data_IF_591417814188
#
_entry.id   IF_591417814188
#
_cell.length_a   1.000
_cell.length_b   1.000
_cell.length_c   1.000
_cell.angle_alpha   90.00
_cell.angle_beta   90.00
_cell.angle_gamma   90.00
#
_symmetry.space_group_name_H-M   'P 1'
#
loop_
_entity.id
_entity.type
_entity.pdbx_description
1 polymer ?
#
# COMPACT_ATOMS: atom_id res chain seq x y z
N UNK A 1 19.78 -8.52 -30.48
CA UNK A 1 18.29 -8.31 -29.82
C UNK A 1 18.33 -7.16 -29.19
N UNK A 2 18.73 -5.98 -28.97
CA UNK A 2 18.51 -4.71 -28.48
C UNK A 2 17.74 -4.07 -29.50
N UNK A 3 18.23 -4.22 -31.03
CA UNK A 3 17.29 -3.40 -31.89
C UNK A 3 15.90 -3.96 -32.14
N UNK A 4 15.92 -5.35 -31.84
CA UNK A 4 14.52 -5.79 -32.13
C UNK A 4 13.58 -5.60 -30.83
N UNK A 5 13.92 -5.65 -30.14
CA UNK A 5 13.30 -4.93 -28.65
C UNK A 5 13.04 -3.54 -28.74
N UNK A 6 13.84 -2.35 -29.03
CA UNK A 6 13.58 -1.34 -29.44
C UNK A 6 12.30 -1.47 -30.22
N UNK A 7 12.08 -1.61 -31.70
CA UNK A 7 10.86 -1.69 -32.22
C UNK A 7 9.87 -2.29 -31.84
N UNK A 8 10.25 -3.55 -31.06
CA UNK A 8 8.65 -3.91 -30.42
C UNK A 8 8.21 -3.25 -29.16
N UNK A 9 9.16 -2.24 -28.56
CA UNK A 9 8.71 -1.21 -27.43
C UNK A 9 8.08 0.23 -28.11
N UNK A 10 8.21 0.67 -29.41
CA UNK A 10 8.05 1.73 -30.12
C UNK A 10 6.91 1.25 -30.24
N UNK A 11 6.35 -0.35 -31.62
CA UNK A 11 5.06 -0.76 -32.29
C UNK A 11 4.10 -0.45 -30.69
N UNK A 12 4.71 -1.34 -29.55
CA UNK A 12 3.41 -1.19 -28.34
C UNK A 12 3.08 0.32 -28.03
N UNK A 13 4.36 1.03 -27.38
CA UNK A 13 3.61 2.60 -27.27
C UNK A 13 2.96 3.26 -27.86
N UNK A 14 2.85 3.20 -29.56
CA UNK A 14 2.07 3.30 -30.44
C UNK A 14 0.79 2.73 -30.32
N UNK A 15 0.45 1.36 -30.03
CA UNK A 15 -0.54 0.63 -29.98
C UNK A 15 -1.30 1.22 -28.61
N UNK A 16 -0.56 1.17 -27.52
CA UNK A 16 -1.13 1.94 -26.19
C UNK A 16 -1.72 3.57 -26.45
N UNK A 17 -1.09 4.13 -27.44
CA UNK A 17 -1.62 5.48 -27.59
C UNK A 17 -2.64 5.18 -28.24
N UNK A 18 -2.86 4.43 -29.63
CA UNK A 18 -4.04 4.70 -30.42
C UNK A 18 -5.55 3.68 -29.86
N UNK A 19 -5.24 3.12 -29.51
CA UNK A 19 -5.88 1.74 -28.69
C UNK A 19 -6.20 2.13 -26.62
N UNK A 20 -5.93 3.38 -26.46
CA UNK A 20 -5.83 3.60 -25.17
C UNK A 20 -7.11 3.74 -24.29
N UNK A 21 -8.48 3.34 -25.14
CA UNK A 21 -10.02 3.29 -24.38
C UNK A 21 -9.60 2.24 -24.26
N UNK A 22 -9.45 1.29 -24.86
CA UNK A 22 -9.41 -0.50 -24.96
C UNK A 22 -8.90 -0.93 -24.15
N UNK A 23 -9.31 -1.25 -22.94
CA UNK A 23 -8.75 -1.80 -21.37
C UNK A 23 -8.15 -3.46 -21.84
N UNK A 24 -8.42 -3.97 -22.31
CA UNK A 24 -8.23 -5.49 -22.81
C UNK A 24 -6.72 -5.61 -23.54
N UNK A 25 -6.75 -4.57 -24.79
CA UNK A 25 -5.24 -3.81 -25.23
C UNK A 25 -4.15 -3.46 -24.87
N UNK A 26 -4.72 -2.44 -23.90
CA UNK A 26 -3.78 -1.84 -23.09
C UNK A 26 -3.51 -2.78 -21.87
N UNK A 27 -3.88 -3.47 -21.39
CA UNK A 27 -3.55 -4.77 -20.52
C UNK A 27 -2.02 -5.91 -21.55
N UNK A 28 -2.42 -5.96 -22.35
CA UNK A 28 -1.86 -6.91 -23.36
C UNK A 28 -0.55 -6.03 -24.05
N UNK A 29 -0.55 -4.80 -24.23
CA UNK A 29 0.57 -3.72 -24.14
C UNK A 29 1.57 -3.74 -22.74
N UNK A 30 0.94 -3.31 -21.81
CA UNK A 30 1.70 -3.86 -19.83
C UNK A 30 2.14 -4.96 -20.16
N UNK A 31 1.57 -6.04 -20.80
CA UNK A 31 1.90 -7.24 -20.29
C UNK A 31 3.67 -7.59 -21.00
N UNK A 32 3.13 -6.95 -22.51
CA UNK A 32 4.73 -7.03 -23.51
C UNK A 32 5.50 -6.41 -22.95
N UNK A 33 5.14 -5.13 -22.61
CA UNK A 33 6.69 -4.08 -21.96
C UNK A 33 6.72 -4.41 -20.80
N UNK A 34 6.12 -4.95 -19.72
CA UNK A 34 6.48 -5.61 -18.76
C UNK A 34 8.04 -6.86 -18.90
N UNK A 35 7.52 -7.58 -19.90
CA UNK A 35 8.38 -8.92 -20.23
C UNK A 35 9.29 -8.19 -20.83
N UNK A 36 9.57 -7.25 -21.94
CA UNK A 36 10.86 -6.80 -22.45
C UNK A 36 11.73 -6.32 -21.66
N UNK A 37 11.13 -5.48 -20.35
CA UNK A 37 11.64 -4.72 -19.21
C UNK A 37 12.47 -5.46 -18.18
N UNK A 38 11.80 -6.55 -18.11
CA UNK A 38 12.58 -7.90 -17.36
C UNK A 38 13.73 -8.62 -18.04
N UNK A 39 13.20 -8.61 -19.39
CA UNK A 39 14.25 -9.03 -19.97
C UNK A 39 15.72 -8.59 -20.77
N UNK A 40 15.52 -7.46 -20.82
CA UNK A 40 16.49 -6.47 -21.19
C UNK A 40 16.76 -5.65 -19.87
N UNK A 41 16.71 -6.45 -18.94
CA UNK A 41 17.26 -5.24 -17.19
C UNK A 41 17.28 -3.48 -17.70
N UNK A 42 18.74 -3.25 -16.89
CA UNK A 42 19.43 -1.98 -17.48
C UNK A 42 19.46 -1.43 -18.64
N UNK A 43 19.59 -2.16 -19.54
CA UNK A 43 19.57 -1.97 -21.08
C UNK A 43 18.43 -1.63 -21.72
N UNK A 44 17.29 -1.31 -21.05
CA UNK A 44 16.19 -0.87 -21.50
C UNK A 44 15.65 0.48 -20.66
N UNK A 45 17.15 0.88 -19.76
CA UNK A 45 17.23 2.44 -19.86
C UNK A 45 16.42 3.63 -20.54
N UNK A 46 16.81 3.16 -21.53
CA UNK A 46 16.52 4.32 -22.90
C UNK A 46 14.71 4.47 -22.94
N UNK A 47 14.41 3.30 -22.62
CA UNK A 47 13.03 3.43 -22.92
C UNK A 47 12.20 4.23 -21.88
N UNK A 48 12.44 4.75 -20.38
CA UNK A 48 11.75 4.66 -19.16
C UNK A 48 11.19 6.15 -19.12
N UNK A 49 11.60 6.81 -19.58
CA UNK A 49 11.29 8.34 -19.49
C UNK A 49 10.24 8.53 -21.02
N UNK A 50 10.69 7.77 -22.30
CA UNK A 50 9.04 7.62 -23.31
C UNK A 50 8.04 6.45 -22.33
N UNK A 51 8.31 5.99 -21.76
CA UNK A 51 7.32 5.11 -21.46
C UNK A 51 6.46 5.83 -19.98
N UNK A 52 7.16 6.25 -19.24
CA UNK A 52 6.79 6.85 -17.86
C UNK A 52 5.66 8.17 -18.50
N UNK A 53 6.07 9.11 -19.38
CA UNK A 53 5.66 9.96 -19.81
C UNK A 53 4.26 9.29 -20.53
N UNK A 54 4.50 8.48 -21.07
CA UNK A 54 3.20 7.41 -21.81
C UNK A 54 2.06 6.89 -21.04
N UNK A 55 2.18 6.64 -19.50
CA UNK A 55 1.95 6.02 -19.01
C UNK A 55 1.23 7.11 -17.97
N UNK A 56 1.41 8.25 -17.93
CA UNK A 56 0.88 9.67 -16.78
C UNK A 56 -0.48 9.93 -17.66
N UNK A 57 0.50 10.16 -19.75
CA UNK A 57 -1.22 10.77 -20.26
C UNK A 57 -2.36 10.17 -20.60
N UNK A 58 -1.95 8.23 -20.85
CA UNK A 58 -2.99 7.66 -20.91
C UNK A 58 -3.70 7.84 -19.71
N UNK A 59 -3.20 6.91 -18.45
CA UNK A 59 -3.57 7.31 -17.10
C UNK A 59 -4.11 8.10 -16.59
N UNK A 60 -3.91 9.33 -17.17
CA UNK A 60 -4.27 10.73 -16.71
C UNK A 60 -5.59 10.97 -17.95
N UNK A 61 -5.90 10.25 -18.59
CA UNK A 61 -7.21 10.27 -19.73
C UNK A 61 -8.40 8.88 -19.47
N UNK A 62 -7.05 7.67 -19.00
CA UNK A 62 -8.33 6.35 -18.99
C UNK A 62 -7.63 5.42 -17.84
N UNK A 63 -8.34 5.53 -16.89
CA UNK A 63 -6.97 5.41 -15.74
C UNK A 63 -7.75 3.70 -15.17
N UNK A 64 -6.62 2.87 -16.36
CA UNK A 64 -6.67 1.47 -16.44
C UNK A 64 -5.39 0.71 -15.64
N UNK A 65 -5.61 0.07 -14.32
CA UNK A 65 -5.22 0.03 -13.29
C UNK A 65 -3.62 -0.73 -13.41
N UNK A 66 -3.60 -1.59 -14.85
CA UNK A 66 -2.29 -2.04 -14.80
C UNK A 66 -1.37 -0.81 -15.83
N UNK A 67 -1.31 0.23 -15.66
CA UNK A 67 -0.58 0.99 -15.93
C UNK A 67 0.00 1.35 -14.71
N UNK A 68 -0.77 1.51 -13.88
CA UNK A 68 0.27 1.81 -12.08
C UNK A 68 0.69 0.37 -11.83
N UNK A 69 0.68 -1.04 -11.96
CA UNK A 69 1.19 -1.86 -12.29
C UNK A 69 2.54 -1.82 -13.50
N UNK A 70 2.57 -1.69 -14.28
CA UNK A 70 3.54 -1.57 -15.30
C UNK A 70 4.48 -0.11 -14.52
N UNK A 71 3.93 0.84 -14.08
CA UNK A 71 4.66 1.84 -13.58
C UNK A 71 5.30 0.82 -12.08
N UNK A 72 5.31 0.07 -11.37
CA UNK A 72 5.36 -0.48 -10.25
C UNK A 72 6.69 -1.29 -10.76
N UNK A 73 6.34 -1.89 -12.29
CA UNK A 73 7.54 -2.57 -12.59
C UNK A 73 8.74 -1.71 -13.13
N UNK A 74 8.50 -0.45 -13.56
CA UNK A 74 9.94 0.44 -13.85
C UNK A 74 10.71 0.66 -12.41
N UNK A 75 9.97 0.95 -11.52
CA UNK A 75 10.37 1.15 -9.91
C UNK A 75 10.76 0.20 -9.55
N UNK A 76 10.63 -1.11 -9.60
CA UNK A 76 11.33 -2.27 -9.33
C UNK A 76 12.55 -2.33 -9.94
N UNK A 77 12.88 -2.58 -11.32
CA UNK A 77 14.10 -2.31 -12.10
C UNK A 77 15.01 -1.41 -11.77
N UNK A 78 14.54 0.09 -11.50
CA UNK A 78 15.17 1.50 -11.51
C UNK A 78 15.41 1.90 -10.48
N UNK A 79 13.98 1.97 -9.94
CA UNK A 79 14.26 2.49 -8.46
C UNK A 79 15.68 2.82 -7.42
N UNK A 80 16.84 2.32 -8.11
CA UNK A 80 17.56 2.05 -6.86
C UNK A 80 18.84 3.45 -7.60
N UNK A 81 18.31 3.70 -8.62
CA UNK A 81 18.82 4.27 -10.04
C UNK A 81 18.67 5.47 -9.78
N UNK A 82 19.81 6.63 -8.53
CA UNK A 82 19.69 7.88 -8.10
C UNK A 82 19.01 8.77 -9.51
N UNK A 83 20.05 8.89 -10.17
CA UNK A 83 19.42 9.87 -11.42
C UNK A 83 17.95 9.43 -12.19
N UNK A 84 17.49 8.53 -12.01
CA UNK A 84 16.12 8.22 -12.38
C UNK A 84 15.01 8.42 -11.47
N UNK A 85 15.66 8.81 -10.24
CA UNK A 85 14.68 8.93 -9.13
C UNK A 85 13.70 10.03 -8.83
N UNK A 86 13.84 11.18 -9.31
CA UNK A 86 13.88 12.63 -9.49
C UNK A 86 12.24 12.16 -10.95
N UNK A 87 12.81 11.56 -11.74
CA UNK A 87 11.70 11.17 -12.68
C UNK A 87 10.45 10.36 -12.59
N UNK A 88 10.84 9.08 -11.52
CA UNK A 88 9.94 7.93 -11.05
C UNK A 88 9.03 8.87 -9.46
N UNK A 89 9.66 9.52 -9.03
CA UNK A 89 9.13 10.29 -8.08
C UNK A 89 7.73 11.43 -8.52
N UNK A 90 7.83 11.91 -9.67
CA UNK A 90 7.11 12.65 -10.46
C UNK A 90 5.79 11.70 -11.27
N UNK A 91 6.07 10.53 -11.64
CA UNK A 91 4.92 10.04 -12.46
C UNK A 91 4.56 9.03 -10.63
N UNK A 92 5.23 8.79 -9.60
CA UNK A 92 4.30 8.31 -8.71
C UNK A 92 3.31 10.00 -8.37
N UNK A 93 3.64 10.55 -8.32
CA UNK A 93 2.85 11.81 -8.06
C UNK A 93 1.25 12.01 -8.70
N UNK A 94 2.01 11.88 -9.69
CA UNK A 94 0.47 12.03 -11.00
C UNK A 94 -0.13 11.16 -10.94
N UNK A 95 0.32 9.51 -10.85
CA UNK A 95 -0.33 8.63 -11.31
C UNK A 95 -1.55 8.47 -9.66
N UNK A 96 -0.92 8.27 -9.07
CA UNK A 96 -1.35 8.44 -7.20
C UNK A 96 -2.16 9.36 -7.04
N UNK A 97 -2.09 10.66 -7.21
CA UNK A 97 -3.00 11.69 -7.55
C UNK A 97 -4.12 11.78 -7.89
N UNK A 98 -4.31 11.05 -9.12
CA UNK A 98 -5.35 11.10 -10.27
C UNK A 98 -6.17 9.79 -9.76
N UNK A 99 -5.29 7.95 -8.77
CA UNK A 99 -5.18 7.01 -8.37
C UNK A 99 -6.57 7.60 -7.12
N UNK A 100 -6.31 8.12 -6.34
CA UNK A 100 -6.87 8.48 -5.11
C UNK A 100 -7.93 9.84 -5.77
N UNK A 101 -8.14 10.77 -6.23
CA UNK A 101 -9.26 11.13 -6.98
C UNK A 101 -9.94 10.46 -7.40
N UNK A 102 -9.91 9.45 -8.00
CA UNK A 102 -11.05 8.28 -8.90
C UNK A 102 -11.49 7.59 -7.68
N UNK A 103 -10.67 7.19 -6.58
CA UNK A 103 -11.26 6.20 -5.45
C UNK A 103 -12.32 7.05 -4.21
N UNK A 104 -12.13 8.75 -4.69
CA UNK A 104 -12.63 9.44 -3.34
C UNK A 104 -13.77 10.25 -3.88
N UNK A 105 -13.84 10.06 -5.24
CA UNK A 105 -14.52 10.74 -6.67
C UNK A 105 -16.40 9.70 -6.13
N UNK A 106 -16.62 8.83 -6.15
CA UNK A 106 -17.70 8.08 -5.97
C UNK A 106 -17.59 7.08 -4.70
N UNK A 107 -19.06 7.15 -3.74
CA UNK A 107 -19.23 5.95 -2.67
C UNK A 107 -18.68 5.01 -2.69
N UNK A 108 -18.27 4.65 -1.84
CA UNK A 108 -17.40 2.87 -1.63
C UNK A 108 -16.31 3.12 -3.05
N UNK A 109 -15.74 3.80 -3.13
CA UNK A 109 -14.85 3.98 -4.98
C UNK A 109 -13.55 2.76 -4.69
N UNK A 110 -12.71 2.44 -3.36
CA UNK A 110 -12.36 1.46 -3.28
C UNK A 110 -12.61 -0.01 -3.35
N UNK A 111 -13.93 -0.41 -3.13
CA UNK A 111 -14.76 -1.31 -3.23
C UNK A 111 -14.99 -1.45 -4.59
N UNK A 112 -15.63 0.00 -5.61
CA UNK A 112 -15.89 -0.21 -6.79
C UNK A 112 -14.70 -0.29 -7.59
N UNK A 113 -13.11 -0.13 -7.68
CA UNK A 113 -12.30 0.15 -8.16
C UNK A 113 -11.07 -0.99 -7.26
N UNK A 114 -11.54 -2.28 -6.83
CA UNK A 114 -10.03 -3.24 -6.12
C UNK A 114 -8.80 -3.10 -7.01
N UNK A 115 -9.34 -3.55 -8.07
CA UNK A 115 -7.50 -3.50 -9.06
C UNK A 115 -6.96 -2.17 -8.97
N UNK A 116 -7.55 -1.26 -9.02
CA UNK A 116 -7.02 0.38 -9.22
C UNK A 116 -6.76 0.37 -7.97
N UNK A 117 -6.72 0.06 -6.25
CA UNK A 117 -6.53 -0.27 -4.80
C UNK A 117 -4.76 -0.98 -5.42
N UNK A 118 -4.88 -2.76 -5.53
CA UNK A 118 -4.10 -3.36 -5.51
C UNK A 118 -2.91 -2.43 -6.63
N UNK A 119 -3.36 -2.58 -7.48
CA UNK A 119 -1.95 -1.64 -8.33
C UNK A 119 -1.37 -0.90 -7.86
N UNK A 120 -1.92 0.23 -7.05
CA UNK A 120 -1.60 1.63 -6.61
C UNK A 120 -0.81 0.80 -5.53
N UNK A 121 -1.39 0.21 -4.59
CA UNK A 121 -0.30 -0.24 -3.58
C UNK A 121 0.92 -0.83 -3.93
N UNK A 122 0.31 -1.91 -4.63
CA UNK A 122 1.74 -2.71 -5.38
C UNK A 122 2.70 -1.51 -5.75
N UNK A 123 2.38 -0.60 -6.53
CA UNK A 123 3.49 0.37 -6.79
C UNK A 123 3.98 1.29 -5.80
N UNK A 124 3.06 1.70 -4.53
CA UNK A 124 3.38 2.37 -3.03
C UNK A 124 4.72 1.27 -2.32
N UNK A 125 4.42 0.16 -2.57
CA UNK A 125 5.01 -0.96 -2.21
C UNK A 125 6.86 -0.65 -3.03
N UNK A 126 6.79 -0.70 -3.84
CA UNK A 126 8.46 -0.73 -4.74
C UNK A 126 9.22 0.41 -4.64
N UNK A 127 7.96 1.40 -4.54
CA UNK A 127 8.99 3.04 -3.94
C UNK A 127 9.39 2.60 -2.83
N UNK A 128 9.01 2.16 -1.57
CA UNK A 128 9.27 2.27 -0.26
C UNK A 128 10.83 0.89 0.04
N UNK A 129 9.98 0.13 -1.36
CA UNK A 129 10.89 -1.04 -1.22
C UNK A 129 12.50 -1.00 -2.02
N UNK A 130 12.77 0.20 -3.04
CA UNK A 130 13.90 1.05 -3.87
C UNK A 130 14.02 2.16 -4.05
N UNK A 131 12.76 3.24 -3.38
CA UNK A 131 13.84 4.49 -2.94
C UNK A 131 12.82 5.18 -1.93
N UNK A 132 13.39 4.31 -0.26
CA UNK A 132 12.06 5.07 0.73
C UNK A 132 12.30 6.51 0.94
N UNK A 133 13.65 6.75 1.02
CA UNK A 133 14.23 8.18 0.65
C UNK A 133 13.78 9.34 0.23
N UNK A 134 13.60 8.87 -1.39
CA UNK A 134 12.83 9.66 -2.02
C UNK A 134 11.46 9.90 -1.94
N UNK A 135 10.48 8.43 -1.43
CA UNK A 135 9.04 8.68 -1.27
C UNK A 135 8.50 9.42 -0.38
N UNK A 136 9.57 9.13 1.39
CA UNK A 136 9.12 9.76 2.30
C UNK A 136 9.80 10.77 2.86
N UNK A 137 10.54 11.32 1.59
CA UNK A 137 10.57 12.81 1.45
C UNK A 137 9.73 13.90 0.61
N UNK A 138 8.82 13.18 0.47
CA UNK A 138 7.98 13.86 -0.58
C UNK A 138 5.85 13.23 0.28
N UNK A 139 5.25 14.67 0.03
CA UNK A 139 4.21 15.03 0.70
C UNK A 139 2.81 13.80 0.17
N UNK A 140 3.36 12.85 -1.27
CA UNK A 140 2.37 12.07 -1.81
C UNK A 140 2.46 10.80 -1.01
N UNK A 141 3.60 10.94 0.15
CA UNK A 141 3.52 9.44 1.09
C UNK A 141 2.39 9.54 2.38
N UNK A 142 2.38 10.61 2.96
CA UNK A 142 1.15 11.11 3.33
C UNK A 142 0.21 10.18 3.12
N UNK A 143 -0.17 11.39 1.84
CA UNK A 143 -1.46 11.29 1.39
C UNK A 143 -1.82 9.57 0.91
N UNK A 144 -0.87 8.72 0.77
CA UNK A 144 -1.00 7.16 0.26
C UNK A 144 -1.03 6.38 1.96
N UNK A 145 -0.47 6.84 2.42
CA UNK A 145 -0.44 5.86 4.39
C UNK A 145 -2.14 6.62 4.28
N UNK A 146 -2.52 7.69 4.82
CA UNK A 146 -3.74 7.86 5.05
C UNK A 146 -4.63 7.26 3.94
N UNK A 147 -4.56 7.01 2.67
CA UNK A 147 -5.54 6.59 1.98
C UNK A 147 -5.49 4.87 2.08
N UNK A 148 -4.20 4.55 2.47
CA UNK A 148 -4.21 2.96 3.02
C UNK A 148 -5.11 2.51 4.09
N UNK A 149 -5.08 3.86 5.26
CA UNK A 149 -5.82 3.51 6.63
C UNK A 149 -7.00 3.39 6.15
N UNK A 150 -7.53 4.34 5.28
CA UNK A 150 -8.98 4.07 4.99
C UNK A 150 -9.62 2.67 4.20
N UNK A 151 -8.91 2.40 3.54
CA UNK A 151 -9.24 0.98 2.68
C UNK A 151 -9.09 -0.32 3.19
N UNK A 152 -8.46 -0.15 4.43
CA UNK A 152 -8.15 -1.24 5.35
C UNK A 152 -9.54 -2.13 5.91
N UNK A 153 -10.41 -1.83 5.48
CA UNK A 153 -12.24 -2.51 5.40
C UNK A 153 -12.36 -2.96 4.08
N UNK A 154 -11.83 -3.03 2.65
CA UNK A 154 -11.79 -3.81 1.87
C UNK A 154 -11.97 -4.86 1.78
N UNK A 155 -13.15 -6.12 1.60
CA UNK A 155 -13.32 -7.40 1.53
C UNK A 155 -12.37 -8.14 0.31
N UNK A 156 -12.05 -7.23 -0.79
CA UNK A 156 -11.28 -7.50 -1.89
C UNK A 156 -9.93 -8.11 -1.54
N UNK A 157 -9.40 -9.27 -1.90
CA UNK A 157 -8.34 -9.99 -1.37
C UNK A 157 -7.07 -9.48 -1.36
N UNK A 158 -7.15 -9.17 -3.02
CA UNK A 158 -5.63 -8.57 -3.63
C UNK A 158 -5.23 -7.43 -2.93
N UNK A 159 -6.11 -6.28 -3.34
CA UNK A 159 -6.56 -4.70 -2.20
C UNK A 159 -6.31 -4.89 -1.32
N UNK A 160 -6.98 -5.59 -0.56
CA UNK A 160 -6.64 -5.17 1.57
C UNK A 160 -5.23 -5.93 1.26
N UNK A 161 -4.53 -6.80 0.69
CA UNK A 161 -3.03 -7.45 1.24
C UNK A 161 -2.36 -6.90 0.27
N UNK A 162 -2.50 -5.65 -0.63
CA UNK A 162 -1.59 -4.61 -1.05
C UNK A 162 -1.70 -3.11 -0.29
N UNK A 163 -2.75 -3.10 0.29
CA UNK A 163 -2.71 -2.52 1.75
C UNK A 163 -2.28 -2.52 2.69
N UNK A 164 -2.30 -3.68 3.06
CA UNK A 164 -1.95 -4.35 4.24
C UNK A 164 -0.35 -4.43 4.49
N UNK A 165 0.37 -5.03 3.25
CA UNK A 165 1.88 -5.30 2.67
C UNK A 165 2.45 -3.48 2.65
N UNK A 166 1.73 -2.52 1.83
CA UNK A 166 2.11 -1.25 1.95
C UNK A 166 2.58 -0.48 3.58
N UNK A 167 1.37 -1.31 4.12
CA UNK A 167 1.85 -0.59 5.80
C UNK A 167 2.60 -0.69 6.46
N UNK A 168 2.64 -2.30 6.44
CA UNK A 168 3.76 -3.64 6.58
C UNK A 168 5.13 -2.82 6.74
N UNK A 169 5.03 -2.62 5.00
CA UNK A 169 6.42 -1.93 4.55
C UNK A 169 7.21 -0.38 5.20
N UNK A 170 5.97 -0.04 5.36
CA UNK A 170 6.10 1.96 6.20
C UNK A 170 6.38 1.39 7.71
N UNK A 171 5.93 0.37 8.12
CA UNK A 171 6.14 0.05 9.86
C UNK A 171 7.87 -0.76 9.73
N UNK A 172 8.30 -1.87 8.33
CA UNK A 172 9.49 -2.07 9.13
C UNK A 172 10.69 -1.35 8.74
N UNK A 173 10.53 -0.37 7.77
CA UNK A 173 10.89 1.41 7.93
C UNK A 173 10.82 2.01 8.67
N UNK A 174 10.15 2.46 9.53
CA UNK A 174 9.70 3.16 10.99
C UNK A 174 10.92 1.91 11.72
N UNK A 175 10.98 1.44 11.99
CA UNK A 175 11.29 0.30 13.23
C UNK A 175 13.17 0.12 12.65
N UNK A 176 13.71 0.54 11.23
CA UNK A 176 15.06 0.24 11.34
C UNK A 176 15.07 -1.26 10.88
N UNK A 177 13.88 -2.18 10.43
CA UNK A 177 14.58 -3.15 9.97
C UNK A 177 15.17 -3.56 8.62
N UNK A 178 14.76 -2.79 7.56
CA UNK A 178 15.59 -2.30 6.34
C UNK A 178 16.73 -2.26 6.78
N UNK A 179 17.63 -3.28 5.94
CA UNK A 179 19.14 -3.34 6.07
C UNK A 179 19.49 -2.55 4.54
N UNK A 180 18.91 -2.07 3.67
CA UNK A 180 19.26 -1.62 2.88
C UNK A 180 20.38 -0.24 2.69
N UNK A 181 21.44 -0.20 2.59
CA UNK A 181 22.40 0.70 2.55
C UNK A 181 21.78 2.49 2.05
N UNK A 182 20.73 2.16 1.36
CA UNK A 182 19.97 3.62 0.84
C UNK A 182 19.70 4.30 2.39
N UNK A 183 18.73 3.79 2.95
CA UNK A 183 18.08 3.89 4.01
C UNK A 183 18.94 4.74 4.93
N UNK A 184 18.80 6.50 5.11
CA UNK A 184 19.42 7.45 5.90
C UNK A 184 18.62 6.94 7.41
N UNK A 185 19.44 7.52 8.49
CA UNK A 185 18.64 7.26 9.82
C UNK A 185 17.56 8.56 9.63
N UNK A 186 18.17 9.76 8.93
CA UNK A 186 17.05 10.48 9.17
C UNK A 186 15.52 10.64 8.74
N UNK A 187 15.56 9.41 7.46
CA UNK A 187 14.71 9.10 7.03
C UNK A 187 13.95 8.03 8.07
N UNK A 188 14.53 7.19 8.48
CA UNK A 188 13.56 6.23 9.29
C UNK A 188 13.31 7.14 10.65
N UNK A 189 13.78 8.19 11.01
CA UNK A 189 13.13 8.89 11.94
C UNK A 189 12.05 10.05 11.11
N UNK A 190 12.07 10.22 10.03
CA UNK A 190 10.80 10.77 9.59
C UNK A 190 9.37 10.35 9.20
N UNK A 191 9.81 8.91 9.14
CA UNK A 191 9.08 8.05 8.45
C UNK A 191 8.44 7.38 9.94
N UNK A 192 9.05 7.16 11.14
CA UNK A 192 8.92 6.52 12.55
C UNK A 192 7.60 8.26 12.52
N UNK A 193 8.07 9.19 12.52
CA UNK A 193 7.18 10.75 13.37
C UNK A 193 5.98 10.31 12.51
N UNK A 194 6.19 10.31 11.22
CA UNK A 194 4.86 10.51 10.31
C UNK A 194 3.52 8.94 10.77
N UNK A 195 4.56 7.89 10.12
CA UNK A 195 3.38 6.52 11.34
C UNK A 195 3.49 6.69 12.62
N UNK A 196 3.97 7.75 13.59
CA UNK A 196 3.58 7.61 15.07
C UNK A 196 2.49 8.62 15.14
N UNK A 197 2.27 9.62 14.16
CA UNK A 197 0.54 10.14 14.33
C UNK A 197 -0.49 9.44 13.63
N UNK A 198 -0.25 8.71 13.12
CA UNK A 198 -1.37 7.96 12.56
C UNK A 198 -1.60 6.78 13.52
N UNK A 199 -0.73 6.35 14.24
CA UNK A 199 -0.58 5.06 14.74
C UNK A 199 -2.13 4.66 15.34
N UNK A 200 -3.19 5.72 16.17
CA UNK A 200 -4.25 5.27 16.64
C UNK A 200 -5.02 5.18 15.31
N UNK A 201 -4.91 5.51 14.11
CA UNK A 201 -6.28 5.99 13.61
C UNK A 201 -5.96 4.15 12.46
N UNK A 202 -4.23 3.76 12.49
CA UNK A 202 -4.48 2.56 12.26
C UNK A 202 -5.14 1.64 13.31
N UNK A 203 -4.97 1.97 14.28
CA UNK A 203 -5.15 0.69 14.89
C UNK A 203 -6.50 0.49 15.53
N UNK A 204 -6.91 1.42 15.04
CA UNK A 204 -8.47 1.89 15.10
C UNK A 204 -9.02 0.77 13.61
N UNK A 205 -8.59 1.34 12.91
CA UNK A 205 -9.00 0.68 11.39
C UNK A 205 -8.80 -0.88 11.26
N UNK A 206 -7.89 -1.49 12.00
CA UNK A 206 -7.33 -2.72 11.84
C UNK A 206 -8.14 -3.85 12.54
N UNK A 207 -8.39 -3.17 13.95
CA UNK A 207 -9.62 -3.62 14.93
C UNK A 207 -10.96 -3.63 14.08
N UNK A 208 -11.65 -2.27 13.89
CA UNK A 208 -12.63 -2.11 13.34
C UNK A 208 -13.08 -3.19 11.79
N UNK A 209 -11.91 -3.45 11.04
CA UNK A 209 -11.80 -4.09 9.76
C UNK A 209 -12.18 -5.81 10.29
N UNK A 210 -11.07 -5.78 11.62
CA UNK A 210 -11.23 -7.35 12.09
C UNK A 210 -12.63 -8.01 12.26
N UNK A 211 -12.81 -6.82 13.54
CA UNK A 211 -14.49 -7.29 13.41
C UNK A 211 -15.53 -7.36 13.34
N UNK A 212 -15.64 -6.55 12.36
CA UNK A 212 -16.81 -6.42 11.61
C UNK A 212 -17.04 -6.15 10.26
N UNK A 213 -16.26 -6.48 9.77
CA UNK A 213 -15.88 -6.25 7.61
C UNK A 213 -15.36 -7.55 7.31
N UNK A 214 -14.02 -7.98 8.04
CA UNK A 214 -13.00 -8.89 7.09
C UNK A 214 -13.65 -10.19 7.56
N UNK A 215 -13.35 -10.90 6.45
CA UNK A 215 -13.39 -12.24 6.53
C UNK A 215 -12.01 -12.96 7.24
N UNK A 216 -11.90 -14.01 8.36
CA UNK A 216 -10.88 -14.81 9.02
C UNK A 216 -9.58 -14.71 8.39
N UNK A 217 -9.32 -14.72 7.11
CA UNK A 217 -8.56 -14.67 6.39
C UNK A 217 -7.85 -13.48 6.37
N UNK A 218 -8.55 -12.23 6.09
CA UNK A 218 -8.14 -10.97 5.92
C UNK A 218 -7.76 -10.61 7.19
N UNK A 219 -8.42 -10.95 8.52
CA UNK A 219 -8.10 -10.54 9.52
C UNK A 219 -6.74 -10.95 10.01
N UNK A 220 -6.21 -11.98 9.44
CA UNK A 220 -4.66 -11.90 10.04
C UNK A 220 -4.01 -10.90 9.60
N UNK A 221 -3.99 -10.24 8.34
CA UNK A 221 -3.46 -9.26 7.75
C UNK A 221 -3.55 -8.09 8.49
N UNK A 222 -4.55 -7.85 9.33
CA UNK A 222 -4.83 -6.82 10.32
C UNK A 222 -4.31 -7.08 11.77
N UNK A 223 -4.07 -8.75 11.89
CA UNK A 223 -3.27 -8.65 13.00
C UNK A 223 -1.32 -8.74 13.07
N UNK A 224 -1.29 -8.93 11.85
CA UNK A 224 0.23 -8.56 11.78
C UNK A 224 0.31 -7.16 11.71
N UNK A 225 -0.23 -6.04 11.22
CA UNK A 225 -0.43 -4.35 11.40
C UNK A 225 -0.60 -4.36 12.99
N UNK A 226 -1.66 -4.86 13.77
CA UNK A 226 -1.73 -4.33 14.64
C UNK A 226 -0.02 -4.85 15.67
N UNK A 227 0.62 -5.92 15.45
CA UNK A 227 1.43 -6.43 15.99
C UNK A 227 2.96 -5.56 15.76
N UNK A 228 2.84 -5.36 14.35
CA UNK A 228 3.88 -4.09 13.70
C UNK A 228 3.73 -3.17 14.52
N UNK A 229 2.79 -2.20 14.69
CA UNK A 229 2.65 -1.55 15.76
C UNK A 229 2.81 -1.62 17.22
N UNK A 230 2.73 -1.94 17.83
CA UNK A 230 3.14 -3.16 19.09
C UNK A 230 4.41 -3.18 19.66
N UNK A 231 5.11 -3.60 18.18
CA UNK A 231 6.74 -3.29 18.45
C UNK A 231 7.73 -2.54 18.38
N UNK A 232 7.04 -1.36 17.61
CA UNK A 232 7.23 -0.11 17.31
C UNK A 232 7.15 0.84 18.48
N UNK A 233 6.55 0.79 19.01
CA UNK A 233 6.42 1.80 20.70
C UNK A 233 5.47 1.02 21.41
N UNK A 234 5.79 -0.27 22.29
CA UNK A 234 4.85 -0.65 23.46
C UNK A 234 4.33 0.38 24.64
N UNK A 235 5.17 1.29 24.64
CA UNK A 235 4.41 2.26 25.84
C UNK A 235 3.30 2.88 25.33
N UNK A 236 3.37 4.02 23.73
CA UNK A 236 2.26 3.99 23.24
C UNK A 236 1.29 3.08 22.68
N UNK A 237 1.22 2.36 22.14
CA UNK A 237 0.93 0.88 22.01
C UNK A 237 -0.73 0.48 22.77
N UNK A 238 -0.37 0.75 24.12
CA UNK A 238 -1.38 1.06 25.75
C UNK A 238 -1.81 1.86 25.21
N UNK A 239 -2.02 2.94 24.91
CA UNK A 239 -2.85 4.70 24.83
C UNK A 239 -3.60 4.59 23.42
N UNK A 240 -2.60 3.68 22.02
CA UNK A 240 -3.32 3.62 21.02
C UNK A 240 -4.69 2.07 20.92
N UNK A 241 -4.86 1.28 21.82
CA UNK A 241 -5.58 0.31 22.42
C UNK A 241 -6.81 0.94 23.06
N UNK A 242 -6.65 1.82 24.48
CA UNK A 242 -7.46 2.48 24.76
C UNK A 242 -8.36 3.41 24.12
N UNK A 243 -8.07 3.91 23.05
CA UNK A 243 -8.25 4.71 22.35
C UNK A 243 -9.79 3.69 21.30
N UNK A 244 -8.82 3.06 20.60
CA UNK A 244 -9.41 2.08 19.30
C UNK A 244 -10.67 1.67 20.96
N UNK A 245 -10.48 0.95 21.92
CA UNK A 245 -11.37 0.16 22.48
C UNK A 245 -12.41 1.61 23.17
N UNK A 246 -12.34 2.45 23.12
CA UNK A 246 -13.60 3.63 23.50
C UNK A 246 -14.11 3.76 22.00
N UNK A 247 -13.35 3.71 21.00
CA UNK A 247 -14.33 4.28 19.59
C UNK A 247 -15.26 3.05 19.18
N UNK A 248 -14.85 2.01 19.64
CA UNK A 248 -16.04 0.61 19.39
C UNK A 248 -17.23 0.35 19.75
N UNK A 249 -18.20 0.12 19.51
CA UNK A 249 -19.16 -0.09 20.40
C UNK A 249 -19.28 -1.02 21.63
N UNK A 250 -19.51 -0.37 22.55
CA UNK A 250 -19.31 -1.36 24.23
C UNK A 250 -20.41 -1.19 24.64
N UNK A 251 -20.57 -1.88 25.68
CA UNK A 251 -21.55 -1.98 26.73
C UNK A 251 -23.01 -1.69 26.80
N UNK A 252 -23.57 -2.29 25.82
CA UNK A 252 -24.72 -2.60 25.05
C UNK A 252 -24.69 -3.60 24.01
N UNK A 253 -26.19 -4.68 23.91
CA UNK A 253 -26.03 -5.48 22.96
C UNK A 253 -25.28 -6.01 22.71
N UNK A 254 -25.30 -6.46 21.39
CA UNK A 254 -23.99 -7.09 20.92
C UNK A 254 -23.18 -6.29 21.01
N UNK A 255 -22.39 -6.21 21.79
CA UNK A 255 -20.94 -5.40 22.60
C UNK A 255 -20.50 -6.52 23.16
N UNK A 256 -19.09 -5.85 23.76
CA UNK A 256 -18.21 -6.22 24.95
C UNK A 256 -18.66 -5.56 25.86
N UNK A 257 -18.14 -5.88 26.96
CA UNK A 257 -17.90 -5.60 28.33
C UNK A 257 -17.01 -4.38 28.21
N UNK A 258 -16.67 -3.87 29.43
CA UNK A 258 -15.45 -2.78 29.56
C UNK A 258 -14.32 -3.79 30.71
N UNK A 259 -14.62 -5.23 31.38
CA UNK A 259 -14.28 -6.06 31.45
C UNK A 259 -13.24 -7.31 30.30
N UNK A 260 -13.99 -7.46 29.07
CA UNK A 260 -13.84 -7.97 28.00
C UNK A 260 -12.61 -7.30 27.16
N UNK A 261 -13.45 -6.10 27.13
CA UNK A 261 -12.02 -4.90 26.47
C UNK A 261 -10.70 -4.76 27.00
N UNK A 262 -10.78 -4.75 28.54
CA UNK A 262 -9.78 -5.14 29.11
C UNK A 262 -8.86 -6.07 29.16
N UNK A 263 -9.59 -7.47 28.93
CA UNK A 263 -9.03 -8.49 28.59
C UNK A 263 -8.18 -8.75 27.48
N UNK A 264 -9.08 -8.13 26.56
CA UNK A 264 -8.44 -8.09 25.20
C UNK A 264 -7.26 -7.53 24.81
N UNK A 265 -7.04 -6.14 25.58
CA UNK A 265 -5.98 -5.33 25.61
C UNK A 265 -4.88 -5.68 26.02
N UNK A 266 -5.23 -6.48 27.27
CA UNK A 266 -4.21 -7.32 28.00
C UNK A 266 -3.05 -8.12 27.31
N UNK A 267 -4.24 -9.28 26.59
CA UNK A 267 -3.45 -10.15 25.56
C UNK A 267 -2.90 -9.99 24.57
N UNK A 268 -3.48 -8.39 23.88
CA UNK A 268 -3.27 -7.88 22.85
C UNK A 268 -1.68 -6.97 23.12
N UNK A 269 -1.34 -6.23 24.05
CA UNK A 269 -0.10 -6.03 24.57
C UNK A 269 1.08 -6.88 25.36
N UNK A 270 0.39 -7.88 26.00
CA UNK A 270 1.29 -9.22 26.00
C UNK A 270 1.70 -9.89 24.97
N UNK A 271 1.22 -9.88 23.40
CA UNK A 271 1.41 -10.66 22.20
C UNK A 271 3.28 -11.07 22.34
N UNK A 272 3.61 -12.12 21.82
CA UNK A 272 4.58 -12.21 21.40
C UNK A 272 4.98 -12.43 19.91
N UNK A 273 3.99 -13.45 19.39
CA UNK A 273 3.62 -13.09 18.25
C UNK A 273 2.19 -12.68 17.06
N UNK A 274 1.84 -12.46 16.18
CA UNK A 274 0.77 -11.98 15.58
C UNK A 274 -0.15 -12.89 15.98
N UNK A 275 0.13 -14.42 15.33
CA UNK A 275 -0.77 -15.45 16.22
C UNK A 275 -1.63 -15.11 17.59
N UNK A 276 -1.01 -14.52 18.17
CA UNK A 276 -1.75 -14.13 19.71
C UNK A 276 -2.80 -13.02 19.52
N UNK A 277 -2.48 -11.97 18.62
CA UNK A 277 -3.24 -10.95 18.51
C UNK A 277 -4.64 -11.39 17.43
N UNK A 278 -4.27 -12.22 16.77
CA UNK A 278 -5.38 -13.26 15.78
C UNK A 278 -6.45 -13.86 16.60
N UNK A 279 -5.91 -14.42 17.87
CA UNK A 279 -6.76 -15.32 18.74
C UNK A 279 -7.37 -14.60 19.58
N UNK A 280 -6.75 -13.38 19.92
CA UNK A 280 -7.40 -11.90 20.99
C UNK A 280 -8.84 -10.91 19.99
N UNK A 281 -8.51 -11.24 18.54
CA UNK A 281 -9.46 -10.50 17.94
C UNK A 281 -10.44 -11.50 17.43
N UNK A 282 -9.98 -13.06 17.40
CA UNK A 282 -11.49 -13.71 16.90
C UNK A 282 -11.98 -14.10 18.36
N UNK A 283 -11.59 -13.65 19.53
CA UNK A 283 -12.25 -13.94 20.48
C UNK A 283 -13.30 -12.88 20.90
N UNK A 284 -12.58 -11.70 20.99
CA UNK A 284 -13.31 -10.59 20.97
C UNK A 284 -14.41 -10.45 20.23
N UNK A 285 -14.60 -10.98 18.54
CA UNK A 285 -15.05 -10.89 17.84
C UNK A 285 -16.21 -11.28 17.95
N UNK A 286 -16.43 -12.53 18.85
CA UNK A 286 -18.00 -13.40 19.56
C UNK A 286 -18.87 -12.35 20.31
N UNK A 287 -18.35 -11.53 20.70
CA UNK A 287 -19.24 -10.51 21.55
C UNK A 287 -20.18 -9.60 20.63
N UNK A 288 -20.00 -9.38 18.96
CA UNK A 288 -20.11 -8.19 18.25
C UNK A 288 -20.91 -9.50 17.26
N UNK A 289 -21.03 -10.47 17.35
CA UNK A 289 -21.65 -11.60 16.23
C UNK A 289 -23.22 -11.57 16.62
#
# INVERSE_FOLDING_TARGET
WLPLCTRVVQCTLVTLQQQQEKQRVIEHCCRTIRFLIRSMGQQSIVFIEPLANQIILVYGRFPHSCLLYLASILVDEYGNLEFVQPGMLSMLENLATRALLLLSSVPNGFEMNPDTVDDLYRLAVRFVQRSPSSVFSHQISAHLLQNAINGLNICQVDANRSLSKFIMEVIDVAAGKRKESSIQLADVQRVKQLLLSLCPQIMLSTVSAALFHLSTLLSKEMAEIMFGLIQLDKQKAEEWLNFTCSQIPHDGGNSATPEQLLDFRTRVLSAVRSYDVILALRDLRKFYA
#
